data_IF_720657931771
#
_entry.id   IF_720657931771
#
_cell.length_a   1.000
_cell.length_b   1.000
_cell.length_c   1.000
_cell.angle_alpha   90.00
_cell.angle_beta   90.00
_cell.angle_gamma   90.00
#
_symmetry.space_group_name_H-M   'P 1'
#
loop_
_entity.id
_entity.type
_entity.pdbx_description
1 polymer ?
#
# COMPACT_ATOMS: atom_id res chain seq x y z
N UNK A 1 -1.36 -2.28 -23.23
CA UNK A 1 -1.64 -1.46 -23.41
C UNK A 1 -1.93 -1.01 -25.12
N UNK A 2 -1.25 -1.54 -26.51
CA UNK A 2 -1.67 -1.55 -27.64
C UNK A 2 -3.42 -1.49 -27.96
N UNK A 3 -3.65 -2.65 -26.94
CA UNK A 3 -5.45 -2.88 -27.44
C UNK A 3 -5.98 -1.92 -26.24
N UNK A 4 -6.03 -1.62 -25.31
CA UNK A 4 -6.82 -0.86 -24.41
C UNK A 4 -6.51 0.56 -23.72
N UNK A 5 -5.20 1.20 -24.88
CA UNK A 5 -4.96 2.22 -24.06
C UNK A 5 -4.08 2.48 -22.49
N UNK A 6 -4.60 1.41 -21.60
CA UNK A 6 -4.75 0.93 -20.55
C UNK A 6 -3.06 0.29 -19.87
N UNK A 7 -3.05 0.13 -18.62
CA UNK A 7 -2.23 -0.16 -17.83
C UNK A 7 -2.16 -0.76 -16.35
N UNK A 8 -2.64 -1.89 -16.32
CA UNK A 8 -3.09 -2.40 -15.24
C UNK A 8 -2.48 -2.01 -13.95
N UNK A 9 -2.78 -1.35 -12.57
CA UNK A 9 -1.99 -1.09 -11.66
C UNK A 9 -2.40 -2.28 -9.98
N UNK A 10 -3.22 -2.98 -10.42
CA UNK A 10 -3.57 -3.78 -9.60
C UNK A 10 -3.79 -5.39 -10.24
N UNK A 11 -3.39 -6.41 -9.90
CA UNK A 11 -3.50 -7.48 -10.25
C UNK A 11 -3.74 -8.49 -9.54
N UNK A 12 -4.82 -9.34 -9.71
CA UNK A 12 -5.57 -10.28 -8.73
C UNK A 12 -5.85 -11.33 -9.55
N UNK A 13 -5.73 -12.48 -9.12
CA UNK A 13 -6.39 -13.76 -9.70
C UNK A 13 -7.16 -14.37 -8.72
N UNK A 14 -8.38 -14.48 -8.63
CA UNK A 14 -9.16 -14.54 -7.26
C UNK A 14 -9.13 -16.42 -7.61
N UNK A 15 -8.64 -16.85 -6.49
CA UNK A 15 -8.41 -18.02 -6.19
C UNK A 15 -7.46 -19.44 -6.86
N UNK A 16 -6.30 -18.10 -8.03
CA UNK A 16 -5.57 -19.19 -8.30
C UNK A 16 -4.07 -18.70 -7.97
N UNK A 17 -4.60 -18.24 -7.07
CA UNK A 17 -3.13 -17.30 -6.03
C UNK A 17 -2.79 -18.12 -4.67
N UNK A 18 -4.33 -18.98 -4.80
CA UNK A 18 -4.12 -19.57 -2.95
C UNK A 18 -3.71 -20.87 -2.94
N UNK A 19 -2.74 -21.26 -2.15
CA UNK A 19 -1.93 -22.69 -2.60
C UNK A 19 -2.29 -23.11 -0.81
N UNK A 20 -2.05 -24.54 -0.91
CA UNK A 20 -1.92 -25.32 0.19
C UNK A 20 -0.53 -24.54 1.15
N UNK A 21 -0.72 -24.49 2.66
CA UNK A 21 0.52 -23.97 2.89
C UNK A 21 1.68 -24.69 2.89
N UNK A 22 1.83 -26.33 3.15
CA UNK A 22 2.72 -27.55 2.50
C UNK A 22 3.46 -27.58 1.41
N UNK A 23 2.83 -26.90 0.20
CA UNK A 23 2.90 -27.24 -1.17
C UNK A 23 3.86 -25.90 -1.34
N UNK A 24 4.56 -26.41 -2.30
CA UNK A 24 5.70 -25.30 -3.12
C UNK A 24 4.98 -23.94 -3.31
N UNK A 25 6.02 -22.98 -3.21
CA UNK A 25 5.46 -21.75 -3.72
C UNK A 25 4.36 -21.22 -4.94
N UNK A 26 3.65 -20.68 -4.98
CA UNK A 26 2.03 -20.60 -6.12
C UNK A 26 2.85 -20.38 -7.41
N UNK A 27 3.25 -21.17 -8.44
CA UNK A 27 3.26 -20.60 -9.81
C UNK A 27 2.32 -19.05 -10.37
N UNK A 28 1.11 -18.94 -9.90
CA UNK A 28 0.34 -18.22 -10.21
C UNK A 28 0.86 -16.84 -9.59
N UNK A 29 0.98 -17.07 -8.31
CA UNK A 29 1.38 -15.87 -7.30
C UNK A 29 3.38 -15.35 -8.18
N UNK A 30 3.51 -16.22 -8.39
CA UNK A 30 5.26 -16.07 -8.70
C UNK A 30 4.87 -15.41 -9.81
N UNK A 31 4.60 -15.50 -10.81
CA UNK A 31 4.48 -15.21 -12.61
C UNK A 31 3.68 -13.68 -11.81
N UNK A 32 2.65 -13.66 -11.63
CA UNK A 32 2.08 -12.23 -10.99
C UNK A 32 2.90 -11.09 -10.64
N UNK A 33 4.30 -11.43 -9.78
CA UNK A 33 4.50 -10.70 -8.80
C UNK A 33 5.81 -10.52 -10.13
N UNK A 34 6.40 -10.98 -11.19
CA UNK A 34 7.12 -10.76 -11.82
C UNK A 34 6.10 -9.71 -13.07
N UNK A 35 5.39 -10.20 -13.18
CA UNK A 35 4.62 -9.16 -14.28
C UNK A 35 4.31 -7.93 -13.83
N UNK A 36 3.89 -7.79 -12.11
CA UNK A 36 4.05 -6.96 -11.29
C UNK A 36 4.95 -5.86 -11.42
N UNK A 37 6.63 -6.22 -11.76
CA UNK A 37 7.73 -5.63 -11.59
C UNK A 37 7.76 -4.53 -12.92
N UNK A 38 7.38 -5.54 -13.64
CA UNK A 38 7.35 -4.16 -14.81
C UNK A 38 6.37 -3.76 -15.91
N UNK A 39 5.30 -4.09 -14.65
CA UNK A 39 4.05 -2.97 -15.24
C UNK A 39 4.00 -2.15 -13.95
N UNK A 40 4.93 -2.16 -12.73
CA UNK A 40 4.67 -1.03 -11.54
C UNK A 40 3.71 -1.34 -11.40
N UNK A 41 3.09 -2.51 -10.54
CA UNK A 41 1.75 -2.76 -10.75
C UNK A 41 1.93 -3.39 -9.24
N UNK A 42 0.70 -4.08 -8.52
CA UNK A 42 0.50 -4.87 -7.00
C UNK A 42 -0.14 -6.06 -7.28
N UNK A 43 0.35 -6.97 -6.78
CA UNK A 43 -0.42 -8.46 -6.58
C UNK A 43 -1.45 -8.30 -5.51
N UNK A 44 -2.43 -8.50 -5.33
CA UNK A 44 -3.41 -8.97 -4.39
C UNK A 44 -3.37 -10.20 -4.38
N UNK A 45 -3.31 -11.10 -3.81
CA UNK A 45 -3.26 -12.67 -3.31
C UNK A 45 -3.86 -13.36 -2.49
N UNK A 46 -4.28 -14.22 -2.30
CA UNK A 46 -5.32 -15.07 -1.78
C UNK A 46 -4.79 -15.88 -0.72
N UNK A 47 -5.16 -15.86 0.62
CA UNK A 47 -4.11 -17.08 1.31
C UNK A 47 -4.50 -18.29 1.12
N UNK A 48 -4.16 -19.46 2.20
CA UNK A 48 -4.68 -21.10 1.92
C UNK A 48 -6.06 -20.99 2.63
N UNK A 49 -6.74 -19.85 3.71
CA UNK A 49 -7.96 -20.14 3.94
C UNK A 49 -7.81 -21.12 5.14
N UNK A 50 -6.65 -21.50 5.61
CA UNK A 50 -6.79 -22.74 6.65
C UNK A 50 -6.59 -22.32 8.13
N UNK A 51 -5.18 -22.27 8.85
CA UNK A 51 -4.95 -21.93 9.86
C UNK A 51 -4.26 -20.50 9.94
N UNK A 52 -4.38 -19.61 10.86
CA UNK A 52 -2.96 -18.72 10.80
C UNK A 52 -1.59 -19.36 10.41
N UNK A 53 -1.33 -20.45 11.07
CA UNK A 53 0.33 -21.42 10.94
C UNK A 53 0.53 -21.27 9.44
N UNK A 54 -0.48 -21.68 8.81
CA UNK A 54 -0.74 -22.00 7.23
C UNK A 54 -0.16 -20.76 6.27
N UNK A 55 -1.29 -19.36 6.85
CA UNK A 55 -0.64 -18.13 6.40
C UNK A 55 0.45 -17.64 6.48
N UNK A 56 0.81 -18.06 7.29
CA UNK A 56 2.28 -17.23 7.96
C UNK A 56 3.48 -18.20 7.04
N UNK A 57 3.05 -19.51 7.08
CA UNK A 57 4.10 -20.58 6.32
C UNK A 57 4.09 -19.87 4.97
N UNK A 58 2.69 -20.09 3.99
CA UNK A 58 2.29 -19.17 3.05
C UNK A 58 2.99 -18.46 2.72
N UNK A 59 2.87 -16.89 3.48
CA UNK A 59 3.63 -15.85 3.65
C UNK A 59 5.35 -15.67 3.63
N UNK A 60 6.16 -16.58 4.37
CA UNK A 60 7.31 -17.24 4.54
C UNK A 60 8.00 -17.44 2.89
N UNK A 61 7.05 -17.85 2.01
CA UNK A 61 7.92 -18.17 0.70
C UNK A 61 8.15 -16.75 0.06
N UNK A 62 7.82 -15.58 -0.09
CA UNK A 62 7.44 -14.61 -0.68
C UNK A 62 8.43 -13.68 0.02
N UNK A 63 8.88 -12.34 -0.40
CA UNK A 63 10.01 -11.21 -0.42
C UNK A 63 9.58 -9.98 -1.50
N UNK A 64 8.80 -10.17 -2.05
CA UNK A 64 8.31 -8.82 -3.06
C UNK A 64 7.46 -7.94 -2.04
N UNK A 65 7.93 -6.34 -2.61
CA UNK A 65 7.50 -5.23 -2.55
C UNK A 65 6.00 -5.34 -3.19
N UNK A 66 5.68 -6.04 -3.77
CA UNK A 66 4.56 -5.60 -4.66
C UNK A 66 3.58 -6.57 -4.60
N UNK A 67 3.36 -7.44 -3.51
CA UNK A 67 2.62 -8.75 -3.33
C UNK A 67 1.85 -8.23 -1.83
N UNK A 68 1.08 -8.31 -1.85
CA UNK A 68 -0.42 -8.45 -1.18
C UNK A 68 -1.44 -9.18 -0.77
N UNK A 69 -1.29 -10.00 0.56
CA UNK A 69 -1.53 -11.33 0.87
C UNK A 69 -2.68 -10.67 1.82
N UNK A 70 -3.81 -11.61 1.56
CA UNK A 70 -4.98 -11.42 2.13
C UNK A 70 -5.77 -13.51 2.55
N UNK A 71 -5.40 -12.90 4.10
CA UNK A 71 -6.10 -14.43 4.70
C UNK A 71 -7.14 -13.23 5.99
N UNK A 72 -8.33 -14.66 6.06
CA UNK A 72 -8.88 -15.66 4.99
C UNK A 72 -9.92 -15.40 4.44
N UNK A 73 -10.29 -16.29 3.20
CA UNK A 73 -11.60 -15.75 1.87
C UNK A 73 -12.55 -15.21 3.19
N UNK A 74 -13.47 -15.25 2.19
CA UNK A 74 -14.93 -13.91 2.17
C UNK A 74 -16.11 -15.02 2.07
N UNK A 75 -17.16 -14.84 2.53
CA UNK A 75 -18.30 -15.68 2.58
C UNK A 75 -19.25 -14.48 1.96
N UNK A 76 -20.15 -14.79 0.52
CA UNK A 76 -20.64 -14.18 0.13
C UNK A 76 -22.31 -14.54 -0.15
N UNK A 77 -23.53 -13.79 -0.16
CA UNK A 77 -24.40 -14.51 -0.76
C UNK A 77 -24.66 -14.65 -2.47
N UNK A 78 -24.52 -15.70 -2.68
CA UNK A 78 -25.31 -16.01 -4.03
C UNK A 78 -26.63 -16.88 -3.97
N UNK A 79 -27.15 -15.86 -4.98
CA UNK A 79 -28.57 -15.41 -5.70
C UNK A 79 -28.93 -16.58 -6.12
N UNK A 80 -28.07 -18.01 -6.84
CA UNK A 80 -28.81 -18.36 -7.34
C UNK A 80 -28.56 -19.67 -6.73
N UNK A 81 -27.73 -20.14 -5.65
CA UNK A 81 -27.85 -20.98 -4.55
C UNK A 81 -28.51 -20.68 -3.31
N UNK A 82 -29.00 -19.41 -3.14
CA UNK A 82 -30.18 -18.40 -2.26
C UNK A 82 -29.03 -19.23 -0.67
N UNK A 83 -27.55 -18.98 -0.89
CA UNK A 83 -27.04 -19.33 0.30
C UNK A 83 -25.50 -19.12 0.37
N UNK A 84 -24.66 -18.43 1.80
CA UNK A 84 -23.73 -17.81 2.07
C UNK A 84 -22.38 -19.22 1.07
N UNK A 85 -21.69 -18.56 -0.16
CA UNK A 85 -20.83 -19.26 -0.70
C UNK A 85 -19.48 -18.99 -0.03
N UNK A 86 -18.40 -19.77 -0.12
CA UNK A 86 -17.34 -19.17 0.34
C UNK A 86 -16.30 -18.28 -1.25
N UNK A 87 -15.94 -17.42 -1.45
CA UNK A 87 -15.10 -16.89 -2.31
C UNK A 87 -13.88 -16.20 -1.92
N UNK A 88 -12.98 -16.35 -2.75
CA UNK A 88 -11.17 -15.96 -2.46
C UNK A 88 -11.92 -13.64 -2.07
N UNK A 89 -10.90 -13.32 -1.11
CA UNK A 89 -11.25 -12.68 -0.98
C UNK A 89 -10.21 -11.06 -1.74
N UNK A 90 -9.43 -11.48 -2.77
CA UNK A 90 -8.50 -10.70 -3.56
C UNK A 90 -9.27 -9.68 -4.31
N UNK A 91 -10.43 -10.16 -5.16
CA UNK A 91 -11.30 -8.87 -5.88
C UNK A 91 -11.86 -8.33 -5.28
N UNK A 92 -12.19 -8.28 -3.76
CA UNK A 92 -13.07 -7.87 -2.96
C UNK A 92 -11.75 -6.69 -2.51
N UNK A 93 -10.87 -6.62 -2.19
CA UNK A 93 -9.82 -6.07 -1.60
C UNK A 93 -9.26 -4.90 -3.21
N UNK A 94 -9.15 -5.78 -4.57
CA UNK A 94 -8.70 -5.03 -5.24
C UNK A 94 -9.71 -3.62 -5.73
N UNK A 95 -11.13 -4.04 -5.56
CA UNK A 95 -12.06 -3.37 -5.71
C UNK A 95 -12.10 -2.20 -4.77
N UNK A 96 -12.08 -2.54 -3.51
CA UNK A 96 -11.74 -1.54 -2.38
C UNK A 96 -10.33 -0.69 -2.91
N UNK A 97 -9.07 -1.12 -2.62
CA UNK A 97 -8.28 -0.31 -3.20
C UNK A 97 -8.40 1.09 -4.23
N UNK A 98 -9.03 0.01 -5.48
CA UNK A 98 -9.59 1.03 -6.42
C UNK A 98 -10.67 2.31 -5.96
N UNK A 99 -11.45 1.64 -4.87
CA UNK A 99 -12.18 2.73 -4.76
C UNK A 99 -11.49 4.08 -3.41
N UNK A 100 -10.30 3.47 -3.22
CA UNK A 100 -9.67 4.52 -2.34
C UNK A 100 -9.00 5.04 -2.98
N UNK A 101 -8.19 5.07 -4.44
CA UNK A 101 -7.49 5.88 -5.07
C UNK A 101 -8.27 6.93 -5.60
N UNK A 102 -10.10 6.60 -6.13
CA UNK A 102 -10.57 7.83 -6.72
C UNK A 102 -11.22 8.24 -5.51
N UNK A 103 -11.24 8.57 -4.20
CA UNK A 103 -11.88 9.18 -3.31
C UNK A 103 -11.33 9.59 -2.18
N UNK A 104 -9.93 9.08 -1.80
CA UNK A 104 -8.87 9.58 -1.28
C UNK A 104 -7.32 10.18 -1.39
N UNK A 105 -7.19 9.37 -2.62
CA UNK A 105 -5.99 9.64 -3.63
C UNK A 105 -5.10 7.83 -3.15
N UNK A 106 -4.16 7.86 -4.51
CA UNK A 106 -3.42 6.69 -4.01
C UNK A 106 -1.99 6.12 -3.01
N UNK A 107 -1.72 7.21 -2.50
CA UNK A 107 -1.20 7.48 -0.63
C UNK A 107 -2.14 7.07 0.05
N UNK A 108 -3.31 6.89 -0.06
CA UNK A 108 -4.21 6.24 1.12
C UNK A 108 -3.93 4.65 1.26
N UNK A 109 -4.02 3.65 2.47
CA UNK A 109 -4.13 3.25 3.17
C UNK A 109 -5.09 2.32 2.99
N UNK A 110 -5.18 0.76 2.27
CA UNK A 110 -6.81 0.51 2.16
C UNK A 110 -7.17 -0.39 3.42
N UNK A 111 -6.05 -0.37 4.30
CA UNK A 111 -6.34 -0.63 5.42
C UNK A 111 -7.52 0.54 6.26
N UNK A 112 -8.24 -0.31 7.49
CA UNK A 112 -9.69 0.16 8.18
C UNK A 112 -10.41 1.14 7.09
N UNK A 113 -10.71 -0.02 6.36
CA UNK A 113 -11.97 0.15 5.40
C UNK A 113 -12.73 -0.87 5.23
N UNK A 114 -14.02 -0.64 4.85
CA UNK A 114 -14.93 -1.19 4.82
C UNK A 114 -15.06 -2.12 3.26
N UNK A 115 -14.85 -3.32 3.22
CA UNK A 115 -15.46 -4.17 2.65
C UNK A 115 -16.48 -4.44 2.21
N UNK A 116 -17.53 -3.90 1.45
CA UNK A 116 -18.77 -4.27 0.71
C UNK A 116 -19.13 -5.60 -0.05
N UNK A 117 -20.02 -6.02 0.44
CA UNK A 117 -20.71 -7.19 -0.60
C UNK A 117 -20.38 -8.26 0.04
N UNK A 118 -20.25 -8.77 1.23
CA UNK A 118 -19.55 -9.93 1.91
C UNK A 118 -20.32 -9.83 2.68
N UNK A 119 -21.20 -11.30 3.21
CA UNK A 119 -21.31 -11.56 4.41
C UNK A 119 -20.66 -12.08 5.88
N UNK A 120 -19.56 -11.93 5.31
CA UNK A 120 -18.37 -12.81 6.66
C UNK A 120 -17.21 -13.06 6.27
N UNK A 121 -16.38 -13.14 6.94
CA UNK A 121 -15.27 -13.98 6.41
C UNK A 121 -15.87 -15.35 6.92
N UNK A 122 -14.89 -16.58 5.82
CA UNK A 122 -14.94 -17.73 5.50
C UNK A 122 -14.64 -18.59 7.06
N UNK A 123 -13.36 -18.01 7.73
CA UNK A 123 -13.21 -18.39 8.75
C UNK A 123 -12.69 -16.99 9.64
N UNK A 124 -13.59 -17.09 11.26
CA UNK A 124 -13.64 -16.20 11.58
C UNK A 124 -12.33 -15.80 12.36
N UNK A 125 -12.07 -14.20 12.56
CA UNK A 125 -10.51 -13.75 12.74
C UNK A 125 -11.02 -12.93 14.25
N UNK A 126 -10.39 -13.18 15.27
CA UNK A 126 -10.37 -12.55 16.63
C UNK A 126 -9.61 -11.46 16.29
N UNK A 127 -10.45 -10.30 16.68
CA UNK A 127 -9.49 -8.64 16.63
C UNK A 127 -9.84 -8.37 17.93
N UNK A 128 -8.80 -7.42 18.49
CA UNK A 128 -9.15 -6.44 19.57
C UNK A 128 -8.21 -5.52 19.64
N UNK A 129 -8.47 -3.79 19.31
CA UNK A 129 -7.55 -3.04 18.69
C UNK A 129 -6.53 -2.99 19.78
N UNK A 130 -6.73 -2.99 20.84
CA UNK A 130 -5.35 -2.83 22.12
C UNK A 130 -4.40 -4.28 22.53
N UNK A 131 -5.40 -4.58 21.82
CA UNK A 131 -4.43 -6.10 22.07
C UNK A 131 -3.50 -7.08 21.62
N UNK A 132 -2.28 -7.25 21.03
CA UNK A 132 -1.36 -7.88 20.02
C UNK A 132 -1.58 -9.17 20.05
N UNK A 133 -2.37 -10.15 20.98
CA UNK A 133 -2.50 -11.14 20.90
C UNK A 133 -3.73 -11.75 20.65
N UNK A 134 -4.19 -11.13 19.46
CA UNK A 134 -5.56 -11.62 18.23
C UNK A 134 -4.68 -12.04 17.12
N UNK A 135 -5.13 -12.99 16.66
CA UNK A 135 -5.02 -13.28 15.32
C UNK A 135 -4.81 -12.45 14.23
N UNK A 136 -5.55 -11.27 14.37
CA UNK A 136 -5.48 -10.45 13.45
C UNK A 136 -4.36 -9.70 13.26
N UNK A 137 -3.81 -9.29 14.64
CA UNK A 137 -2.58 -8.13 14.85
C UNK A 137 -1.46 -8.90 14.53
N UNK A 138 -1.52 -10.50 14.95
CA UNK A 138 -0.20 -11.84 14.86
C UNK A 138 -0.08 -11.79 13.28
N UNK A 139 -1.29 -11.85 12.40
CA UNK A 139 -1.24 -12.23 10.96
C UNK A 139 -0.47 -10.46 10.44
N UNK A 140 -1.05 -9.84 11.09
CA UNK A 140 -0.48 -8.13 10.01
C UNK A 140 1.10 -8.42 10.44
N UNK A 141 1.52 -8.48 12.09
CA UNK A 141 2.70 -8.19 12.74
C UNK A 141 3.54 -8.92 11.05
N UNK A 142 3.41 -10.27 10.83
CA UNK A 142 3.63 -11.20 10.02
C UNK A 142 3.27 -10.74 8.56
N UNK A 143 2.99 -9.43 8.31
CA UNK A 143 2.08 -8.87 7.07
C UNK A 143 0.83 -9.47 5.88
N UNK A 144 0.51 -10.25 6.61
CA UNK A 144 -1.02 -11.20 6.19
C UNK A 144 -2.41 -10.06 6.63
N UNK A 145 -2.27 -9.35 5.65
CA UNK A 145 -3.86 -8.82 5.52
C UNK A 145 -5.36 -9.83 6.07
N UNK A 146 -5.72 -8.92 6.79
CA UNK A 146 -6.85 -9.80 7.52
C UNK A 146 -8.09 -9.47 7.27
N UNK A 147 -9.54 -9.63 7.44
CA UNK A 147 -11.13 -9.14 7.61
C UNK A 147 -11.35 -8.92 8.87
N UNK A 148 -11.61 -8.05 9.84
CA UNK A 148 -12.10 -8.01 11.15
C UNK A 148 -13.45 -7.48 11.00
N UNK A 149 -14.01 -7.52 11.97
CA UNK A 149 -15.38 -7.12 12.34
C UNK A 149 -15.56 -6.13 13.47
N UNK A 150 -15.43 -5.02 12.58
CA UNK A 150 -15.64 -3.20 13.61
C UNK A 150 -16.63 -2.40 13.24
N UNK A 151 -17.46 -2.36 13.60
CA UNK A 151 -18.52 -1.27 12.69
C UNK A 151 -18.79 -1.66 11.49
N UNK A 152 -19.17 -3.10 10.86
CA UNK A 152 -19.10 -3.81 9.76
C UNK A 152 -17.76 -4.93 9.43
N UNK A 153 -17.65 -5.06 8.17
CA UNK A 153 -16.19 -6.07 7.78
C UNK A 153 -15.08 -4.92 7.22
N UNK A 154 -14.21 -4.69 7.81
CA UNK A 154 -13.31 -3.77 7.84
C UNK A 154 -11.65 -5.03 7.21
N UNK A 155 -11.07 -4.43 6.02
CA UNK A 155 -9.79 -5.23 5.61
C UNK A 155 -8.41 -4.27 7.09
N UNK A 156 -8.00 -5.23 7.71
CA UNK A 156 -7.12 -5.34 8.39
C UNK A 156 -5.64 -5.13 8.48
N UNK A 157 -4.84 -4.74 7.84
CA UNK A 157 -2.98 -4.43 7.54
C UNK A 157 -3.18 -3.97 6.09
N UNK A 158 -1.76 -3.43 5.90
CA UNK A 158 -1.00 -2.46 5.15
C UNK A 158 0.06 -2.69 4.38
N UNK A 159 0.69 -3.65 5.04
CA UNK A 159 1.73 -4.14 4.57
C UNK A 159 2.18 -5.26 3.50
N UNK A 160 3.26 -5.24 2.68
CA UNK A 160 3.58 -6.01 1.68
C UNK A 160 4.63 -7.25 2.49
N UNK A 161 4.79 -8.19 1.08
CA UNK A 161 5.82 -8.88 1.39
C UNK A 161 7.45 -8.20 1.30
N UNK A 162 7.32 -7.19 1.36
CA UNK A 162 8.62 -6.99 1.26
C UNK A 162 9.98 -7.64 2.08
N UNK A 163 10.82 -7.73 1.37
CA UNK A 163 11.93 -8.06 2.78
C UNK A 163 13.03 -6.69 2.91
N UNK A 164 12.35 -5.87 2.13
CA UNK A 164 13.03 -4.28 2.68
C UNK A 164 12.52 -3.49 3.23
N UNK A 165 12.88 -3.35 4.27
CA UNK A 165 11.79 -2.32 5.50
C UNK A 165 11.06 -0.76 4.69
N UNK A 166 12.08 -0.40 3.98
CA UNK A 166 11.56 0.80 3.62
C UNK A 166 10.50 0.54 2.45
N UNK A 167 10.14 -0.27 2.11
CA UNK A 167 9.01 -0.79 0.89
C UNK A 167 8.20 -1.43 1.77
N UNK A 168 7.91 -1.76 3.40
CA UNK A 168 6.91 -2.61 4.05
C UNK A 168 5.36 -1.91 3.44
N UNK A 169 5.16 -0.67 3.47
CA UNK A 169 3.94 -0.34 2.98
C UNK A 169 3.74 -0.63 1.75
N UNK A 170 2.19 -1.12 1.95
CA UNK A 170 1.50 -0.63 0.69
C UNK A 170 1.21 0.16 -0.32
N UNK A 171 0.87 1.61 0.64
CA UNK A 171 0.40 3.17 0.14
C UNK A 171 1.42 3.35 -0.44
N UNK A 172 2.78 3.19 0.76
CA UNK A 172 3.99 4.04 -0.10
C UNK A 172 4.66 3.47 -1.22
N UNK A 173 5.01 2.08 -1.45
CA UNK A 173 5.05 1.72 -2.82
C UNK A 173 4.01 2.38 -3.85
N UNK A 174 2.73 1.62 -4.04
CA UNK A 174 2.10 2.47 -4.59
C UNK A 174 1.99 4.13 -5.11
N UNK A 175 2.51 4.67 -3.75
CA UNK A 175 2.81 6.03 -4.22
C UNK A 175 3.56 6.57 -4.87
N UNK A 176 5.17 5.76 -4.75
CA UNK A 176 6.25 5.74 -5.73
C UNK A 176 5.81 5.49 -7.22
N UNK A 177 5.25 4.27 -7.39
CA UNK A 177 4.99 3.91 -8.65
C UNK A 177 4.01 4.45 -9.81
N UNK A 178 3.05 5.12 -8.96
CA UNK A 178 1.89 6.24 -9.88
C UNK A 178 3.17 7.71 -9.61
N UNK A 179 4.29 8.09 -8.82
CA UNK A 179 5.01 9.16 -9.13
C UNK A 179 5.86 9.19 -10.46
N UNK A 180 6.12 7.76 -10.19
CA UNK A 180 7.38 7.77 -11.36
C UNK A 180 6.77 7.45 -12.81
N UNK A 181 6.06 7.18 -13.10
CA UNK A 181 4.99 6.96 -14.09
C UNK A 181 4.51 7.89 -14.96
N UNK A 182 3.77 8.92 -13.21
CA UNK A 182 3.34 9.93 -13.87
C UNK A 182 4.36 11.20 -14.71
N UNK A 183 5.28 10.62 -14.21
CA UNK A 183 6.54 11.74 -14.69
C UNK A 183 7.02 11.15 -16.17
N UNK A 184 7.34 10.31 -16.19
CA UNK A 184 7.63 9.45 -17.71
C UNK A 184 6.43 9.94 -18.60
N UNK A 185 5.50 9.40 -18.42
CA UNK A 185 4.17 9.89 -19.15
C UNK A 185 3.94 11.19 -19.48
N UNK A 186 4.11 12.25 -18.51
CA UNK A 186 4.04 13.49 -18.55
C UNK A 186 5.10 14.40 -19.62
N UNK A 187 6.76 13.43 -19.81
CA UNK A 187 7.85 14.25 -20.16
C UNK A 187 7.77 13.55 -21.68
N UNK A 188 7.04 13.05 -22.18
CA UNK A 188 6.71 12.86 -23.42
C UNK A 188 7.35 13.96 -24.37
N UNK A 189 6.87 14.59 -24.08
CA UNK A 189 6.48 16.37 -24.81
C UNK A 189 8.07 16.55 -25.15
N UNK A 190 9.09 16.77 -24.31
CA UNK A 190 10.36 17.12 -24.43
C UNK A 190 11.41 15.84 -25.20
N UNK A 191 10.50 15.05 -25.57
CA UNK A 191 11.41 13.84 -26.48
C UNK A 191 12.12 14.37 -27.80
N UNK A 192 13.30 14.58 -28.16
CA UNK A 192 13.48 14.26 -29.54
C UNK A 192 13.57 16.11 -30.09
N UNK A 193 13.57 16.97 -28.87
CA UNK A 193 13.21 18.26 -29.01
C UNK A 193 14.87 18.96 -29.00
N UNK A 194 15.17 19.38 -29.64
CA UNK A 194 17.12 20.37 -29.35
C UNK A 194 17.46 20.98 -27.99
N UNK A 195 18.56 20.20 -27.62
CA UNK A 195 19.37 20.45 -25.85
C UNK A 195 18.88 22.14 -26.19
N UNK A 196 18.41 22.41 -25.18
CA UNK A 196 18.45 23.74 -25.05
C UNK A 196 19.09 24.50 -23.40
N UNK A 197 19.42 25.18 -22.71
CA UNK A 197 18.87 25.93 -21.22
C UNK A 197 17.70 25.92 -21.12
N UNK A 198 16.58 26.21 -22.05
CA UNK A 198 15.12 26.36 -21.55
C UNK A 198 14.79 25.08 -21.18
N UNK A 199 14.90 23.74 -22.46
CA UNK A 199 14.26 23.00 -22.44
C UNK A 199 14.38 22.02 -20.95
N UNK A 200 16.31 22.27 -20.84
CA UNK A 200 16.48 21.06 -19.63
C UNK A 200 15.79 22.25 -18.18
N UNK A 201 15.39 23.58 -18.13
CA UNK A 201 14.75 24.71 -17.35
C UNK A 201 12.99 24.00 -16.99
N UNK A 202 12.75 23.62 -17.94
CA UNK A 202 11.45 23.16 -18.60
C UNK A 202 10.87 21.77 -17.82
N UNK A 203 11.93 21.05 -18.38
CA UNK A 203 11.60 19.70 -17.96
C UNK A 203 11.51 19.69 -16.05
N UNK A 204 12.55 20.16 -15.74
CA UNK A 204 13.74 19.97 -14.13
C UNK A 204 11.81 21.15 -13.62
N UNK A 205 11.55 22.20 -14.06
CA UNK A 205 10.51 22.70 -13.51
C UNK A 205 8.96 22.20 -13.60
N UNK A 206 8.99 21.93 -14.49
CA UNK A 206 7.45 20.84 -14.58
C UNK A 206 7.48 19.48 -13.74
N UNK A 207 8.68 19.03 -13.45
CA UNK A 207 8.79 17.57 -12.32
C UNK A 207 8.58 18.47 -11.11
N UNK A 208 9.54 19.51 -10.54
CA UNK A 208 9.16 20.16 -9.36
C UNK A 208 7.52 20.62 -8.92
N UNK A 209 7.24 21.39 -10.26
CA UNK A 209 5.79 21.58 -9.67
C UNK A 209 4.58 20.85 -9.50
N UNK A 210 5.04 19.04 -10.33
CA UNK A 210 4.00 17.74 -10.06
C UNK A 210 4.94 17.89 -8.82
N UNK A 211 5.54 17.77 -8.30
CA UNK A 211 6.15 17.07 -6.85
C UNK A 211 5.68 18.01 -5.40
N UNK A 212 5.23 19.61 -5.84
CA UNK A 212 4.88 20.36 -5.17
C UNK A 212 3.47 20.61 -5.18
N UNK A 213 2.97 19.81 -6.04
CA UNK A 213 0.89 19.56 -5.95
C UNK A 213 1.13 18.61 -5.29
N UNK A 214 2.06 17.15 -5.42
CA UNK A 214 1.60 16.56 -4.29
C UNK A 214 1.95 16.69 -3.04
N UNK A 215 2.85 17.63 -2.86
CA UNK A 215 2.86 17.54 -0.90
C UNK A 215 1.80 18.87 -0.96
N UNK A 216 1.56 19.62 -1.35
CA UNK A 216 0.15 20.69 -1.40
C UNK A 216 -1.28 19.76 -0.99
N UNK A 217 -1.11 18.28 -1.84
CA UNK A 217 -2.17 17.53 -1.41
C UNK A 217 -2.23 16.45 -0.27
N UNK A 218 -1.17 16.54 0.50
CA UNK A 218 -0.72 15.86 1.37
C UNK A 218 -0.30 13.97 1.07
N UNK A 219 -0.05 14.46 -0.35
CA UNK A 219 0.70 12.69 -0.59
C UNK A 219 2.39 12.42 -0.69
N UNK A 220 3.05 13.73 -0.13
CA UNK A 220 3.87 13.51 0.01
C UNK A 220 4.48 14.46 1.09
N UNK A 221 5.47 14.35 2.20
CA UNK A 221 5.84 14.34 2.76
C UNK A 221 6.96 15.67 2.49
N UNK A 222 7.36 15.28 1.43
CA UNK A 222 8.61 15.85 0.83
C UNK A 222 9.25 15.57 -0.64
N UNK A 223 9.61 16.42 -1.23
CA UNK A 223 10.18 15.82 -2.38
C UNK A 223 10.56 17.10 -3.17
N UNK A 224 11.66 16.42 -3.66
CA UNK A 224 12.81 18.21 -4.36
C UNK A 224 13.53 17.13 -5.63
N UNK A 225 13.73 17.77 -7.00
CA UNK A 225 14.21 17.65 -7.80
C UNK A 225 15.54 18.46 -8.58
N UNK A 226 16.28 17.43 -8.71
CA UNK A 226 17.76 18.46 -8.80
C UNK A 226 18.05 17.72 -10.23
N UNK A 227 19.73 18.82 -10.91
CA UNK A 227 20.03 18.13 -11.79
C UNK A 227 21.60 18.00 -11.58
N UNK A 228 22.02 16.64 -11.32
CA UNK A 228 23.26 15.77 -10.92
C UNK A 228 24.19 16.28 -11.73
N UNK A 229 25.17 17.43 -11.85
CA UNK A 229 26.41 17.61 -12.26
C UNK A 229 27.34 16.72 -12.60
N UNK A 230 27.89 15.53 -12.09
CA UNK A 230 28.55 14.58 -12.22
C UNK A 230 27.96 13.38 -13.22
N UNK A 231 26.64 13.56 -13.13
CA UNK A 231 26.29 12.55 -14.26
C UNK A 231 25.66 13.25 -15.61
N UNK A 232 25.82 14.79 -15.97
CA UNK A 232 25.19 15.24 -16.78
C UNK A 232 26.71 15.93 -17.09
N UNK A 233 27.68 15.28 -17.66
CA UNK A 233 28.71 15.31 -18.40
C UNK A 233 28.78 15.61 -20.25
N UNK A 234 29.63 16.31 -20.20
CA UNK A 234 29.78 16.22 -21.88
C UNK A 234 29.28 15.39 -22.71
N UNK A 235 30.23 14.07 -22.78
CA UNK A 235 30.01 13.34 -23.17
C UNK A 235 28.40 12.58 -23.46
N UNK A 236 27.88 12.53 -22.17
CA UNK A 236 26.64 12.48 -22.20
C UNK A 236 25.57 13.40 -22.64
N UNK A 237 25.77 14.50 -22.51
CA UNK A 237 24.56 15.61 -23.02
C UNK A 237 24.96 15.34 -24.51
N UNK A 238 26.18 15.22 -25.32
CA UNK A 238 26.26 15.46 -26.77
C UNK A 238 25.86 14.11 -27.00
N UNK A 239 25.89 12.54 -26.41
CA UNK A 239 24.99 11.72 -26.67
C UNK A 239 23.63 12.03 -27.07
N UNK A 240 23.32 13.13 -25.91
CA UNK A 240 21.21 13.36 -25.67
C UNK A 240 21.20 12.79 -24.55
N UNK A 241 22.05 12.84 -23.50
CA UNK A 241 21.12 11.94 -22.42
C UNK A 241 21.25 12.80 -21.46
N UNK A 242 19.99 13.24 -20.74
CA UNK A 242 20.00 14.33 -19.56
C UNK A 242 19.35 13.64 -18.06
N UNK A 243 20.05 13.84 -17.53
CA UNK A 243 19.74 12.88 -16.03
C UNK A 243 19.47 13.76 -14.96
N UNK A 244 18.31 13.34 -14.87
CA UNK A 244 17.27 14.16 -13.58
C UNK A 244 16.71 13.55 -12.54
N UNK A 245 17.96 14.07 -11.10
CA UNK A 245 17.23 13.05 -10.55
C UNK A 245 16.12 13.55 -9.41
N UNK A 246 15.69 12.95 -8.82
CA UNK A 246 14.67 13.38 -8.17
C UNK A 246 14.44 12.38 -6.41
N UNK A 247 14.34 13.25 -5.21
CA UNK A 247 13.81 12.61 -4.02
C UNK A 247 12.43 12.40 -4.08
N UNK A 248 12.08 11.21 -3.31
CA UNK A 248 10.37 11.36 -2.63
C UNK A 248 10.04 10.61 -1.56
N UNK A 249 9.21 11.25 -0.18
CA UNK A 249 8.95 10.74 0.68
C UNK A 249 7.36 10.68 0.83
N UNK A 250 7.13 9.38 0.52
CA UNK A 250 5.34 9.08 1.14
C UNK A 250 5.24 9.19 2.32
N UNK A 251 3.95 9.65 3.03
CA UNK A 251 3.75 9.23 4.37
C UNK A 251 3.58 7.96 4.87
N UNK A 252 4.10 7.34 5.51
CA UNK A 252 4.08 5.94 6.07
C UNK A 252 2.32 5.82 6.70
N UNK A 253 1.70 4.80 6.47
CA UNK A 253 0.49 5.05 7.57
C UNK A 253 0.88 4.77 8.75
N UNK A 254 -0.37 5.95 9.83
CA UNK A 254 -0.39 5.26 11.46
C UNK A 254 -0.74 4.01 11.41
N UNK A 255 -0.11 2.92 11.39
CA UNK A 255 -0.12 1.49 11.77
C UNK A 255 0.02 1.18 13.60
N UNK A 256 0.52 2.18 14.16
CA UNK A 256 0.32 1.83 15.43
C UNK A 256 0.09 2.76 16.55
N UNK A 257 -0.86 3.40 16.60
CA UNK A 257 -0.98 4.27 17.75
C UNK A 257 -0.57 4.12 19.26
N UNK A 258 0.01 4.19 20.27
CA UNK A 258 0.33 3.83 21.85
C UNK A 258 0.16 5.06 22.84
N UNK A 259 -1.37 4.64 23.00
CA UNK A 259 -1.49 5.52 24.03
C UNK A 259 -0.51 5.18 25.79
N UNK A 260 0.17 6.15 26.50
CA UNK A 260 0.89 5.70 27.35
C UNK A 260 0.14 7.03 28.68
N UNK A 261 -0.43 6.16 29.63
CA UNK A 261 -1.14 6.72 30.35
C UNK A 261 -0.39 6.95 31.94
N UNK A 262 0.02 8.15 32.26
CA UNK A 262 0.89 8.08 33.57
C UNK A 262 -0.08 8.66 34.80
N UNK A 263 -0.58 8.35 35.83
CA UNK A 263 -1.24 9.02 37.28
C UNK A 263 -0.17 9.49 37.28
N UNK A 264 -0.74 11.11 37.21
CA UNK A 264 -0.14 12.56 38.25
C UNK A 264 -0.91 12.67 39.62
N UNK A 265 0.20 12.20 40.88
CA UNK A 265 -0.15 12.58 41.66
C UNK A 265 -0.28 14.22 42.55
N UNK A 266 0.60 14.98 41.50
CA UNK A 266 0.52 16.48 41.70
C UNK A 266 -0.35 17.28 41.94
N UNK A 267 -1.44 16.40 41.23
CA UNK A 267 -3.03 17.29 41.11
C UNK A 267 -3.83 16.82 42.57
N UNK A 268 -3.01 16.53 43.75
CA UNK A 268 -3.89 16.50 45.15
C UNK A 268 -3.03 17.45 45.69
N UNK A 269 -1.90 17.91 45.19
CA UNK A 269 -1.76 19.27 45.87
C UNK A 269 -2.26 20.31 45.23
N UNK A 270 -2.39 20.49 43.96
CA UNK A 270 -3.25 21.77 43.29
C UNK A 270 -4.29 21.63 43.91
N UNK A 271 -5.47 20.52 44.07
CA UNK A 271 -6.65 20.48 44.43
C UNK A 271 -6.47 21.18 46.14
N UNK A 272 -5.74 20.42 47.06
CA UNK A 272 -5.55 20.82 48.54
C UNK A 272 -5.28 22.89 48.63
N UNK A 273 -4.49 22.93 47.48
CA UNK A 273 -3.76 24.57 46.73
C UNK A 273 -5.41 25.28 47.06
N UNK A 274 -6.14 24.61 45.74
CA UNK A 274 -7.35 25.33 45.53
C UNK A 274 -8.07 25.53 46.42
N UNK A 275 -8.41 24.47 47.58
CA UNK A 275 -9.50 25.22 48.64
C UNK A 275 -8.68 25.81 49.61
N UNK A 276 -7.72 25.92 50.10
CA UNK A 276 -6.33 26.95 50.62
C UNK A 276 -6.55 27.95 50.38
N UNK A 277 -7.07 28.61 49.24
CA UNK A 277 -7.18 29.67 48.37
C UNK A 277 -8.04 30.26 48.12
N UNK A 278 -9.75 29.41 48.23
CA UNK A 278 -10.66 29.89 48.49
C UNK A 278 -11.13 30.03 49.74
N UNK A 279 -10.02 30.38 50.68
CA UNK A 279 -10.49 30.72 52.35
C UNK A 279 -10.16 31.67 52.67
#
# INVERSE_FOLDING_TARGET
>A
QSVTGQTPRILAAPGFTSTAAAAPVSPVTSALISVAERLRSIVVADGPNATEADALTDRGKYGSDRLYIVDPAVRVFDTESASYVVRPASGYVAGLISKRDQERGFWWSPSNQEVRGIGGTARPISFVLSSTETEANRLNEQEVATIVRTDGYRLWGNRTTSADPLWAFLSVRRTADMIYESIEDAMLWAMDRPFSEQLIRDIRDSVQAYLDTLIARGALLGASCWLDPELNTQVALMAGQLYLDFDIEPPAPLERLTFRAHRNGDYYEDLISSVASAA
#
